data_IF_083749340465
#
_entry.id   IF_083749340465
#
_cell.length_a   1.000
_cell.length_b   1.000
_cell.length_c   1.000
_cell.angle_alpha   90.00
_cell.angle_beta   90.00
_cell.angle_gamma   90.00
#
_symmetry.space_group_name_H-M   'P 1'
#
loop_
_entity.id
_entity.type
_entity.pdbx_description
1 polymer ?
#
# COMPACT_ATOMS: atom_id res chain seq x y z
N UNK A 1 43.12 -22.96 -45.50
CA UNK A 1 42.30 -21.56 -44.14
C UNK A 1 40.50 -21.67 -44.61
N UNK A 2 40.41 -22.79 -44.42
CA UNK A 2 39.37 -23.35 -43.00
C UNK A 2 38.42 -23.14 -42.87
N UNK A 3 37.62 -24.49 -43.10
CA UNK A 3 35.99 -24.28 -43.18
C UNK A 3 35.35 -24.97 -41.86
N UNK A 4 36.19 -24.52 -40.94
CA UNK A 4 35.95 -25.13 -39.76
C UNK A 4 35.09 -24.08 -38.51
N UNK A 5 34.81 -23.39 -39.14
CA UNK A 5 34.31 -21.85 -38.10
C UNK A 5 32.70 -21.25 -38.44
N UNK A 6 32.29 -22.31 -39.07
CA UNK A 6 30.47 -22.48 -39.68
C UNK A 6 29.40 -22.67 -38.54
N UNK A 7 30.02 -23.17 -37.49
CA UNK A 7 28.78 -24.28 -36.85
C UNK A 7 29.13 -23.99 -35.80
N UNK A 8 28.91 -22.76 -34.88
CA UNK A 8 28.42 -21.97 -33.48
C UNK A 8 27.80 -21.06 -33.75
N UNK A 9 27.91 -20.19 -34.93
CA UNK A 9 27.01 -18.72 -35.05
C UNK A 9 25.38 -19.52 -35.75
N UNK A 10 25.06 -20.28 -36.34
CA UNK A 10 23.97 -20.79 -36.50
C UNK A 10 22.98 -21.32 -35.15
N UNK A 11 23.56 -21.66 -34.44
CA UNK A 11 22.92 -22.32 -33.13
C UNK A 11 21.95 -21.06 -32.50
N UNK A 12 23.13 -19.87 -32.42
CA UNK A 12 22.66 -18.33 -31.03
C UNK A 12 21.51 -17.63 -32.25
N UNK A 13 21.13 -18.01 -33.30
CA UNK A 13 20.57 -17.34 -34.50
C UNK A 13 19.10 -17.87 -34.26
N UNK A 14 19.04 -19.00 -33.99
CA UNK A 14 17.72 -19.88 -33.82
C UNK A 14 16.66 -19.98 -32.34
N UNK A 15 17.03 -19.53 -31.09
CA UNK A 15 16.80 -18.80 -29.94
C UNK A 15 16.02 -17.53 -29.94
N UNK A 16 16.18 -16.57 -31.30
CA UNK A 16 15.70 -15.21 -31.16
C UNK A 16 15.13 -15.04 -32.45
N UNK A 17 14.31 -15.92 -33.14
CA UNK A 17 13.06 -15.79 -34.44
C UNK A 17 12.43 -16.48 -34.55
N UNK A 18 11.81 -17.18 -32.94
CA UNK A 18 10.56 -17.54 -32.87
C UNK A 18 9.89 -17.46 -32.00
N UNK A 19 9.00 -16.59 -32.17
CA UNK A 19 7.73 -16.18 -30.86
C UNK A 19 7.53 -14.91 -31.30
N UNK A 20 7.19 -14.46 -32.33
CA UNK A 20 6.81 -13.06 -32.77
C UNK A 20 5.31 -13.61 -32.77
N UNK A 21 4.56 -13.36 -31.39
CA UNK A 21 3.12 -13.40 -31.45
C UNK A 21 2.39 -12.62 -32.60
N UNK A 22 1.49 -13.29 -33.74
CA UNK A 22 1.19 -12.85 -34.94
C UNK A 22 0.10 -11.89 -33.72
N UNK A 23 0.32 -10.69 -34.83
CA UNK A 23 -0.30 -9.68 -34.58
C UNK A 23 -1.88 -9.02 -34.94
N UNK A 24 -2.17 -10.16 -34.39
CA UNK A 24 -4.01 -10.07 -34.56
C UNK A 24 -5.04 -10.79 -33.36
N UNK A 25 -3.94 -11.13 -31.93
CA UNK A 25 -4.87 -11.43 -31.13
C UNK A 25 -3.58 -11.56 -29.42
N UNK A 26 -3.21 -9.77 -29.99
CA UNK A 26 -3.38 -9.06 -28.34
C UNK A 26 -4.24 -8.63 -28.08
N UNK A 27 -4.87 -9.61 -27.37
CA UNK A 27 -6.08 -9.30 -26.21
C UNK A 27 -5.49 -8.23 -25.38
N UNK A 28 -5.62 -7.42 -25.09
CA UNK A 28 -5.48 -6.41 -23.67
C UNK A 28 -6.29 -7.47 -22.79
N UNK A 29 -5.71 -8.33 -22.27
CA UNK A 29 -5.62 -9.01 -21.16
C UNK A 29 -5.06 -8.08 -20.26
N UNK A 30 -6.17 -7.09 -20.01
CA UNK A 30 -5.54 -5.86 -19.18
C UNK A 30 -5.39 -6.76 -18.02
N UNK A 31 -4.40 -6.45 -17.59
CA UNK A 31 -2.99 -7.23 -16.39
C UNK A 31 -3.70 -6.74 -15.26
N UNK A 32 -4.71 -7.70 -14.68
CA UNK A 32 -5.57 -7.06 -13.55
C UNK A 32 -4.26 -6.54 -12.55
N UNK A 33 -4.38 -5.46 -12.51
CA UNK A 33 -3.47 -4.26 -11.37
C UNK A 33 -3.72 -4.79 -9.83
N UNK A 34 -2.87 -5.12 -9.44
CA UNK A 34 -3.52 -5.41 -7.44
C UNK A 34 -2.81 -4.05 -7.47
N UNK A 35 -3.92 -3.19 -6.35
CA UNK A 35 -4.01 -2.06 -5.89
C UNK A 35 -3.89 -2.42 -4.71
N UNK A 36 -2.78 -1.86 -3.93
CA UNK A 36 -3.02 -2.14 -2.51
C UNK A 36 -3.49 -0.53 -1.56
N UNK A 37 -3.83 -0.33 -0.54
CA UNK A 37 -4.37 0.58 0.15
C UNK A 37 -3.52 0.03 1.72
N UNK A 38 -2.56 1.57 2.38
CA UNK A 38 -2.48 1.49 3.57
C UNK A 38 -2.98 3.21 4.11
N UNK A 39 -3.39 2.79 5.17
CA UNK A 39 -3.97 4.29 6.05
C UNK A 39 -2.85 4.45 7.75
N UNK A 40 -2.30 5.49 7.27
CA UNK A 40 -2.09 5.87 8.79
C UNK A 40 -2.75 7.20 9.47
N UNK A 41 -2.49 6.16 11.06
CA UNK A 41 -4.03 6.90 11.58
C UNK A 41 -3.06 7.84 12.64
N UNK A 42 -2.55 9.07 12.13
CA UNK A 42 -2.59 9.69 13.01
C UNK A 42 -3.16 11.13 13.15
N UNK A 43 -3.35 11.84 14.17
CA UNK A 43 -4.08 12.95 13.85
C UNK A 43 -3.31 14.43 13.67
N UNK A 44 -4.11 15.39 13.33
CA UNK A 44 -3.61 16.51 12.61
C UNK A 44 -1.91 17.62 13.49
N UNK A 45 -1.87 17.17 14.89
CA UNK A 45 -1.18 17.65 15.14
C UNK A 45 -0.16 16.33 15.14
N UNK A 46 -0.40 15.13 15.42
CA UNK A 46 0.60 14.10 15.35
C UNK A 46 1.65 14.00 14.13
N UNK A 47 0.88 14.73 12.86
CA UNK A 47 2.04 14.60 11.61
C UNK A 47 3.89 15.03 12.14
N UNK A 48 4.89 14.38 11.25
CA UNK A 48 5.90 14.60 11.33
C UNK A 48 6.18 16.12 10.87
N UNK A 49 5.37 16.58 10.06
CA UNK A 49 5.33 18.13 9.32
C UNK A 49 5.09 18.90 9.88
N UNK A 50 4.29 18.58 11.38
CA UNK A 50 4.45 19.44 12.73
C UNK A 50 5.22 19.78 13.54
N UNK A 51 6.21 18.52 13.81
CA UNK A 51 6.73 18.26 14.79
C UNK A 51 7.42 19.67 15.53
N UNK A 52 8.02 20.79 14.83
CA UNK A 52 8.90 21.91 14.77
C UNK A 52 7.79 22.78 16.01
N UNK A 53 6.39 21.93 15.40
CA UNK A 53 5.41 23.18 16.10
C UNK A 53 4.73 22.74 16.66
N UNK A 54 4.44 21.79 17.14
CA UNK A 54 3.66 21.08 18.28
C UNK A 54 4.69 19.76 18.80
N UNK A 55 5.09 20.02 20.17
CA UNK A 55 5.78 19.08 20.58
C UNK A 55 5.35 18.05 21.11
N UNK A 56 5.45 16.93 21.58
CA UNK A 56 4.91 15.31 21.49
C UNK A 56 4.46 15.46 23.26
N UNK A 57 5.21 16.63 23.70
CA UNK A 57 4.55 16.47 25.34
C UNK A 57 3.28 17.51 25.24
N UNK A 58 3.14 18.15 24.48
CA UNK A 58 1.98 19.25 23.88
C UNK A 58 0.68 18.62 23.49
N UNK A 59 0.75 17.05 23.22
CA UNK A 59 -0.13 16.21 22.37
C UNK A 59 -1.58 16.27 23.12
N UNK A 60 -1.44 15.82 24.73
CA UNK A 60 -2.41 15.54 25.41
C UNK A 60 -4.05 16.63 25.69
N UNK A 61 -3.09 18.07 25.45
CA UNK A 61 -3.70 19.13 25.57
C UNK A 61 -4.32 19.49 23.80
N UNK A 62 -4.02 18.79 22.97
CA UNK A 62 -4.92 19.22 21.66
C UNK A 62 -6.32 18.78 21.55
N UNK A 63 -6.82 19.31 20.39
CA UNK A 63 -8.12 18.94 20.41
C UNK A 63 -8.07 17.79 19.42
N UNK A 64 -8.54 16.57 19.50
CA UNK A 64 -8.45 15.26 18.81
C UNK A 64 -9.66 15.37 17.85
N UNK A 65 -9.44 14.77 16.82
CA UNK A 65 -10.40 14.94 15.39
C UNK A 65 -10.42 13.95 14.72
N UNK A 66 -9.65 12.76 14.79
CA UNK A 66 -9.14 12.08 14.22
C UNK A 66 -10.57 10.47 14.13
N UNK A 67 -11.74 10.53 14.97
CA UNK A 67 -12.50 9.58 14.78
C UNK A 67 -13.69 9.99 13.69
N UNK A 68 -14.27 11.09 12.98
CA UNK A 68 -14.90 11.32 12.38
C UNK A 68 -14.53 10.90 10.93
N UNK A 69 -13.44 11.34 10.47
CA UNK A 69 -13.18 10.81 9.22
C UNK A 69 -12.16 9.71 9.15
N UNK A 70 -12.00 8.89 10.52
CA UNK A 70 -11.91 7.75 10.24
C UNK A 70 -13.07 6.69 9.86
N UNK A 71 -14.15 7.12 10.39
CA UNK A 71 -15.43 6.04 10.51
C UNK A 71 -16.34 6.59 8.79
N UNK A 72 -15.59 7.44 8.70
CA UNK A 72 -15.95 7.85 7.34
C UNK A 72 -15.06 7.15 5.87
N UNK A 73 -13.78 7.08 5.91
CA UNK A 73 -12.81 6.00 5.45
C UNK A 73 -13.56 4.63 5.82
N UNK A 74 -13.55 4.33 6.87
CA UNK A 74 -14.22 2.75 7.11
C UNK A 74 -15.19 2.40 6.27
N UNK A 75 -16.20 3.48 6.25
CA UNK A 75 -17.66 3.23 5.47
C UNK A 75 -17.45 3.40 4.57
N UNK A 76 -16.48 4.18 3.58
CA UNK A 76 -16.45 3.81 2.33
C UNK A 76 -15.50 2.74 2.08
N UNK A 77 -14.71 2.40 2.68
CA UNK A 77 -13.83 1.01 2.49
C UNK A 77 -14.80 -0.29 2.44
N UNK A 78 -15.67 -0.26 3.24
CA UNK A 78 -16.83 -1.39 3.62
C UNK A 78 -17.77 -1.24 2.28
N UNK A 79 -18.79 -0.15 1.99
CA UNK A 79 -19.19 -0.08 0.72
C UNK A 79 -18.76 -0.10 -0.68
N UNK A 80 -17.65 -0.26 -0.93
CA UNK A 80 -16.47 -0.68 -1.80
C UNK A 80 -16.19 -2.10 -1.97
N UNK A 81 -16.24 -3.06 -0.33
CA UNK A 81 -15.51 -4.35 -0.38
C UNK A 81 -14.37 -4.07 -0.82
N UNK A 82 -13.35 -3.27 0.23
CA UNK A 82 -12.22 -2.81 -0.22
C UNK A 82 -11.17 -3.35 0.82
N UNK A 83 -10.18 -3.34 0.72
CA UNK A 83 -9.35 -4.14 2.01
C UNK A 83 -8.21 -3.28 1.90
N UNK A 84 -7.99 -2.45 3.37
CA UNK A 84 -7.08 -1.79 3.66
C UNK A 84 -6.24 -2.04 5.21
N UNK A 85 -4.67 -1.93 5.16
CA UNK A 85 -4.10 -1.95 6.47
C UNK A 85 -4.19 -0.80 7.22
N UNK A 86 -4.42 -0.60 8.52
CA UNK A 86 -4.11 0.30 9.14
C UNK A 86 -2.81 0.64 10.06
N UNK A 87 -1.84 1.82 9.97
CA UNK A 87 -1.01 1.80 10.82
C UNK A 87 -1.24 3.02 11.61
N UNK A 88 -1.23 2.32 13.18
CA UNK A 88 -1.56 3.09 14.21
C UNK A 88 -0.82 3.09 15.21
N UNK A 89 -0.63 4.69 15.19
CA UNK A 89 -0.06 5.63 16.35
C UNK A 89 -0.35 4.92 17.93
N UNK A 90 0.86 4.94 18.53
CA UNK A 90 0.30 4.12 20.02
C UNK A 90 -0.38 4.67 20.38
N UNK A 91 0.41 6.40 20.60
CA UNK A 91 -0.31 7.29 21.72
C UNK A 91 -2.17 6.90 21.12
N UNK A 92 -2.16 7.43 19.91
CA UNK A 92 -3.33 7.19 19.24
C UNK A 92 -4.56 5.79 19.47
N UNK A 93 -3.55 4.91 19.76
CA UNK A 93 -4.43 3.22 19.83
C UNK A 93 -4.33 3.46 21.92
N UNK A 94 -3.95 4.42 22.73
CA UNK A 94 -4.17 4.44 23.79
C UNK A 94 -5.70 5.43 24.13
N UNK A 95 -5.26 6.36 23.61
CA UNK A 95 -6.26 7.45 23.18
C UNK A 95 -7.81 7.45 22.77
N UNK A 96 -8.00 6.36 22.04
CA UNK A 96 -9.50 6.16 21.09
C UNK A 96 -9.75 4.73 20.96
N UNK A 97 -9.33 3.58 22.08
CA UNK A 97 -9.31 2.18 21.71
C UNK A 97 -11.08 2.05 21.48
N UNK A 98 -11.72 2.44 21.13
CA UNK A 98 -12.86 2.12 20.92
C UNK A 98 -12.94 2.10 19.39
N UNK A 99 -12.35 3.09 18.75
CA UNK A 99 -12.10 3.22 17.30
C UNK A 99 -10.60 2.20 16.78
N UNK A 100 -9.82 2.07 17.49
CA UNK A 100 -8.81 0.53 17.17
C UNK A 100 -10.17 -0.67 16.64
N UNK A 101 -10.81 -1.01 17.31
CA UNK A 101 -11.53 -2.53 17.85
C UNK A 101 -12.40 -1.93 16.87
N UNK A 102 -13.03 -1.04 16.36
CA UNK A 102 -14.01 -0.96 15.44
C UNK A 102 -13.44 -1.07 13.58
N UNK A 103 -12.15 -0.90 13.80
CA UNK A 103 -11.33 -1.25 12.53
C UNK A 103 -10.65 -2.53 12.12
N UNK A 104 -10.75 -3.25 13.53
CA UNK A 104 -10.70 -5.14 13.91
C UNK A 104 -11.63 -5.42 13.42
N UNK A 105 -13.04 -5.05 13.71
CA UNK A 105 -14.19 -5.66 13.68
C UNK A 105 -14.53 -5.76 12.09
N UNK A 106 -14.69 -4.39 11.38
CA UNK A 106 -14.52 -4.26 10.05
C UNK A 106 -13.51 -5.76 9.11
N UNK A 107 -12.97 -5.83 9.79
CA UNK A 107 -11.86 -6.71 8.85
C UNK A 107 -10.73 -6.38 8.23
N UNK A 108 -10.51 -5.27 8.62
CA UNK A 108 -9.34 -4.20 8.54
C UNK A 108 -7.99 -4.92 9.19
N UNK A 109 -6.54 -4.84 8.71
CA UNK A 109 -5.47 -5.34 9.49
C UNK A 109 -4.71 -4.28 9.90
N UNK A 110 -4.89 -3.92 11.40
CA UNK A 110 -4.00 -2.99 12.36
C UNK A 110 -2.68 -3.22 12.59
N UNK A 111 -2.07 -2.75 11.93
CA UNK A 111 -0.06 -2.45 12.34
C UNK A 111 0.24 -2.02 13.34
N UNK A 112 0.86 -1.78 14.39
CA UNK A 112 0.98 -1.37 15.42
C UNK A 112 2.62 -0.61 15.00
N UNK A 113 2.63 0.17 14.60
CA UNK A 113 3.81 1.08 14.18
C UNK A 113 4.87 0.62 15.02
N UNK A 114 6.17 0.49 15.78
CA UNK A 114 6.89 1.32 16.76
C UNK A 114 7.31 2.11 16.09
N UNK A 115 7.09 3.24 16.47
CA UNK A 115 7.69 4.61 16.00
C UNK A 115 8.53 4.80 17.17
N UNK A 116 9.86 4.94 17.04
CA UNK A 116 11.02 4.95 17.99
C UNK A 116 11.59 6.67 18.07
#
# INVERSE_FOLDING_TARGET
MDRSKLSESRVVGKILVELSPSRTQMGLQRLKMRNGISIDLEDWFCVYNLRDVVRREDWDIQELRIDQSTRLILKLLSIHNTKATFFVLGWIAEQVPGLVREIEEEGFHPDYGRIS
#
